data_IF_206879174527
#
_entry.id   IF_206879174527
#
_cell.length_a   1.000
_cell.length_b   1.000
_cell.length_c   1.000
_cell.angle_alpha   90.00
_cell.angle_beta   90.00
_cell.angle_gamma   90.00
#
_symmetry.space_group_name_H-M   'P 1'
#
loop_
_entity.id
_entity.type
_entity.pdbx_description
1 polymer ?
#
# COMPACT_ATOMS: atom_id res chain seq x y z
N UNK A 1 -32.07 21.10 68.32
CA UNK A 1 -32.15 21.08 66.81
C UNK A 1 -31.26 20.56 65.72
N UNK A 2 -31.91 19.43 65.60
CA UNK A 2 -31.43 18.30 64.66
C UNK A 2 -31.70 18.85 62.93
N UNK A 3 -31.16 19.77 62.27
CA UNK A 3 -30.77 20.30 60.82
C UNK A 3 -30.74 18.66 60.05
N UNK A 4 -32.01 18.21 59.50
CA UNK A 4 -31.78 16.88 58.55
C UNK A 4 -31.60 17.66 57.24
N UNK A 5 -30.08 17.33 56.65
CA UNK A 5 -29.40 17.56 55.62
C UNK A 5 -30.23 16.72 54.30
N UNK A 6 -31.15 17.08 53.97
CA UNK A 6 -31.51 16.37 52.51
C UNK A 6 -30.59 15.75 51.93
N UNK A 7 -30.48 14.15 51.80
CA UNK A 7 -29.67 13.53 50.87
C UNK A 7 -30.34 14.11 49.62
N UNK A 8 -29.35 14.59 48.84
CA UNK A 8 -29.55 15.18 47.56
C UNK A 8 -28.93 13.92 46.33
N UNK A 9 -29.52 12.81 46.81
CA UNK A 9 -29.33 11.55 46.64
C UNK A 9 -29.99 11.40 44.35
N UNK A 10 -29.30 11.92 43.69
CA UNK A 10 -29.24 11.42 42.67
C UNK A 10 -30.63 11.09 41.92
N UNK A 11 -30.50 12.83 41.16
CA UNK A 11 -32.05 12.86 40.69
C UNK A 11 -31.78 12.05 39.33
N UNK A 12 -32.59 11.54 39.26
CA UNK A 12 -32.76 10.50 37.77
C UNK A 12 -33.23 11.76 36.76
N UNK A 13 -32.08 12.38 35.88
CA UNK A 13 -32.83 13.39 34.37
C UNK A 13 -32.74 12.64 32.88
N UNK A 14 -33.21 11.03 33.04
CA UNK A 14 -33.18 10.25 32.17
C UNK A 14 -35.06 10.52 31.04
N UNK A 15 -35.69 10.94 31.78
CA UNK A 15 -36.85 11.36 31.66
C UNK A 15 -36.64 12.87 31.32
N UNK A 16 -36.04 13.28 31.73
CA UNK A 16 -35.72 15.05 30.40
C UNK A 16 -35.10 15.11 29.10
N UNK A 17 -34.53 13.82 29.18
CA UNK A 17 -34.15 13.86 27.84
C UNK A 17 -34.42 13.41 26.53
N UNK A 18 -34.78 14.62 25.72
CA UNK A 18 -35.30 14.72 24.72
C UNK A 18 -34.77 14.11 23.22
N UNK A 19 -34.11 13.05 23.33
CA UNK A 19 -33.04 12.08 22.66
C UNK A 19 -33.96 11.73 21.28
N UNK A 20 -33.93 11.31 20.01
CA UNK A 20 -34.39 10.89 19.11
C UNK A 20 -34.99 9.47 19.14
N UNK A 21 -35.68 8.89 18.88
CA UNK A 21 -36.33 7.31 19.10
C UNK A 21 -35.32 6.82 17.28
N UNK A 22 -34.75 5.81 17.64
CA UNK A 22 -34.00 5.80 15.92
C UNK A 22 -33.30 4.45 16.05
N UNK A 23 -33.96 3.32 15.16
CA UNK A 23 -32.96 2.19 15.01
C UNK A 23 -31.26 2.23 14.37
N UNK A 24 -31.25 3.39 14.10
CA UNK A 24 -29.58 3.83 14.27
C UNK A 24 -28.75 3.53 15.14
N UNK A 25 -27.80 2.78 15.68
CA UNK A 25 -26.94 2.29 16.82
C UNK A 25 -25.87 3.44 17.10
N UNK A 26 -25.81 3.45 18.32
CA UNK A 26 -25.28 4.84 18.80
C UNK A 26 -23.57 4.67 18.19
N UNK A 27 -23.08 3.79 18.64
CA UNK A 27 -22.04 2.99 17.83
C UNK A 27 -22.14 2.74 16.57
N UNK A 28 -20.55 3.29 15.99
CA UNK A 28 -20.79 2.27 14.42
C UNK A 28 -20.52 1.33 14.65
N UNK A 29 -19.62 0.63 16.00
CA UNK A 29 -18.80 -1.05 15.69
C UNK A 29 -18.24 -1.11 14.34
N UNK A 30 -17.74 -0.28 13.91
CA UNK A 30 -16.70 -0.71 12.63
C UNK A 30 -15.84 -1.93 12.96
N UNK A 31 -15.17 -1.86 13.91
CA UNK A 31 -13.63 -3.24 14.02
C UNK A 31 -14.64 -4.74 13.83
N UNK A 32 -16.20 -5.14 14.04
CA UNK A 32 -16.80 -5.91 13.87
C UNK A 32 -17.79 -6.24 12.44
N UNK A 33 -18.40 -4.90 12.42
CA UNK A 33 -18.98 -4.76 11.09
C UNK A 33 -18.39 -4.99 9.93
N UNK A 34 -17.08 -4.23 9.75
CA UNK A 34 -16.29 -4.50 8.53
C UNK A 34 -15.80 -5.53 7.96
N UNK A 35 -15.79 -6.50 8.27
CA UNK A 35 -15.39 -7.68 8.14
C UNK A 35 -16.67 -8.95 7.81
N UNK A 36 -17.64 -8.25 8.49
CA UNK A 36 -18.64 -8.56 7.64
C UNK A 36 -19.46 -8.41 6.46
N UNK A 37 -19.18 -7.11 6.14
CA UNK A 37 -19.20 -6.22 4.97
C UNK A 37 -18.39 -6.75 3.72
N UNK A 38 -17.07 -6.62 4.19
CA UNK A 38 -15.61 -7.68 3.32
C UNK A 38 -16.46 -8.81 2.83
N UNK A 39 -16.98 -9.84 3.84
CA UNK A 39 -16.89 -11.13 3.67
C UNK A 39 -18.79 -11.26 3.08
N UNK A 40 -19.65 -10.16 2.60
CA UNK A 40 -20.94 -10.10 2.24
C UNK A 40 -20.53 -9.69 0.62
N UNK A 41 -19.37 -8.61 0.35
CA UNK A 41 -18.63 -8.33 -1.24
C UNK A 41 -18.42 -9.34 -1.76
N UNK A 42 -17.56 -10.48 -1.14
CA UNK A 42 -16.81 -11.63 -1.30
C UNK A 42 -18.10 -12.36 -1.84
N UNK A 43 -18.59 -12.76 -1.06
CA UNK A 43 -19.92 -13.27 -1.09
C UNK A 43 -20.79 -13.27 -2.63
N UNK A 44 -20.94 -12.28 -2.80
CA UNK A 44 -21.65 -11.53 -4.47
C UNK A 44 -20.84 -11.26 -5.14
N UNK A 45 -19.48 -11.52 -5.33
CA UNK A 45 -18.35 -11.21 -6.52
C UNK A 45 -18.77 -9.50 -6.88
N UNK A 46 -18.56 -8.70 -5.53
CA UNK A 46 -18.71 -7.56 -6.07
C UNK A 46 -17.56 -6.77 -7.19
N UNK A 47 -16.60 -7.40 -7.03
CA UNK A 47 -15.55 -6.61 -8.19
C UNK A 47 -16.09 -7.07 -9.23
N UNK A 48 -16.30 -8.10 -9.30
CA UNK A 48 -16.78 -9.22 -10.84
C UNK A 48 -18.24 -8.02 -11.95
N UNK A 49 -18.91 -8.34 -11.05
CA UNK A 49 -20.30 -7.61 -10.70
C UNK A 49 -19.79 -6.30 -11.33
N UNK A 50 -19.17 -5.11 -11.02
CA UNK A 50 -18.71 -3.72 -11.02
C UNK A 50 -17.92 -3.66 -12.87
N UNK A 51 -16.89 -5.08 -12.74
CA UNK A 51 -16.30 -4.98 -13.90
C UNK A 51 -17.42 -5.30 -15.52
N UNK A 52 -18.18 -6.40 -15.02
CA UNK A 52 -19.50 -6.97 -15.81
C UNK A 52 -19.69 -5.69 -16.36
N UNK A 53 -20.82 -4.59 -15.68
CA UNK A 53 -21.49 -3.35 -15.56
C UNK A 53 -20.72 -2.03 -16.39
N UNK A 54 -19.47 -2.06 -16.08
CA UNK A 54 -18.88 -1.31 -16.58
C UNK A 54 -18.68 -1.55 -18.18
N UNK A 55 -18.73 -3.21 -18.79
CA UNK A 55 -18.69 -3.16 -20.30
C UNK A 55 -19.23 -2.33 -21.15
N UNK A 56 -18.31 -1.38 -22.16
CA UNK A 56 -18.65 -0.21 -22.95
C UNK A 56 -18.83 0.98 -22.52
N UNK A 57 -18.28 1.22 -21.14
CA UNK A 57 -18.47 2.48 -20.81
C UNK A 57 -17.03 3.15 -20.80
N UNK A 58 -17.21 4.80 -20.99
CA UNK A 58 -15.57 5.14 -21.02
C UNK A 58 -14.68 4.70 -19.83
N UNK A 59 -13.86 4.63 -20.20
CA UNK A 59 -12.05 4.52 -19.12
C UNK A 59 -11.46 5.62 -18.30
N UNK A 60 -11.99 4.94 -17.46
CA UNK A 60 -11.07 5.71 -16.33
C UNK A 60 -9.91 4.86 -15.50
N UNK A 61 -8.58 5.31 -16.24
CA UNK A 61 -7.57 4.60 -15.46
C UNK A 61 -6.62 6.07 -14.21
N UNK A 62 -6.77 5.37 -12.88
CA UNK A 62 -6.09 6.24 -12.07
C UNK A 62 -4.58 5.23 -12.06
N UNK A 63 -3.86 6.17 -11.95
CA UNK A 63 -2.60 5.15 -12.05
C UNK A 63 -2.07 4.73 -10.47
N UNK A 64 -1.54 3.62 -10.62
CA UNK A 64 -1.05 3.39 -8.61
C UNK A 64 0.53 3.47 -8.19
N UNK A 65 0.89 4.83 -7.71
CA UNK A 65 2.35 4.56 -7.33
C UNK A 65 2.57 3.66 -6.44
N UNK A 66 3.17 2.59 -6.57
CA UNK A 66 3.17 1.55 -6.00
C UNK A 66 3.80 1.33 -4.70
N UNK A 67 3.35 0.91 -4.22
CA UNK A 67 3.93 0.61 -2.35
C UNK A 67 5.23 0.01 -2.47
N UNK A 68 5.86 0.29 -1.66
CA UNK A 68 7.30 -1.10 -1.32
C UNK A 68 7.26 -2.47 -0.52
N UNK A 69 7.47 -3.34 -1.25
CA UNK A 69 6.76 -4.43 -0.68
C UNK A 69 8.34 -5.38 -0.10
N UNK A 70 8.17 -4.12 1.33
CA UNK A 70 8.96 -4.15 2.52
C UNK A 70 7.85 -3.78 3.89
N UNK A 71 7.49 -4.88 4.34
CA UNK A 71 6.89 -4.43 5.36
C UNK A 71 5.76 -4.42 5.82
N UNK A 72 4.85 -4.00 7.35
CA UNK A 72 3.36 -3.72 7.08
C UNK A 72 3.22 -2.69 6.42
N UNK A 73 2.26 -2.03 5.87
CA UNK A 73 1.27 -0.66 5.25
C UNK A 73 1.65 -0.03 6.93
N UNK A 74 1.92 1.21 6.81
CA UNK A 74 1.71 2.20 7.74
C UNK A 74 0.80 3.16 7.29
N UNK A 75 0.20 3.88 8.63
CA UNK A 75 -0.64 5.46 7.63
C UNK A 75 -0.88 6.14 6.84
N UNK A 76 0.04 6.35 6.31
CA UNK A 76 0.47 6.88 5.35
C UNK A 76 -0.18 6.23 4.21
N UNK A 77 0.22 5.06 3.81
CA UNK A 77 -0.02 3.86 2.42
C UNK A 77 -1.47 3.58 3.03
N UNK A 78 -2.13 3.36 4.10
CA UNK A 78 -3.82 3.13 4.20
C UNK A 78 -4.02 4.42 3.77
N UNK A 79 -3.90 5.67 4.43
CA UNK A 79 -4.32 6.89 3.42
C UNK A 79 -4.37 6.98 2.30
N UNK A 80 -3.54 6.75 1.64
CA UNK A 80 -3.15 6.85 -0.01
C UNK A 80 -4.26 5.79 -0.76
N UNK A 81 -4.17 4.88 -0.24
CA UNK A 81 -4.91 3.51 -0.83
C UNK A 81 -6.34 3.87 -0.93
N UNK A 82 -6.59 4.39 0.55
CA UNK A 82 -8.02 4.21 0.79
C UNK A 82 -8.35 5.75 -0.19
N UNK A 83 -7.81 7.17 -0.30
CA UNK A 83 -8.20 8.12 -1.33
C UNK A 83 -8.04 7.54 -2.76
N UNK A 84 -7.35 6.59 -3.16
CA UNK A 84 -7.44 6.37 -4.51
C UNK A 84 -8.82 5.46 -4.54
N UNK A 85 -9.09 4.78 -3.78
CA UNK A 85 -10.55 4.00 -3.37
C UNK A 85 -11.37 4.76 -3.48
N UNK A 86 -11.36 5.78 -3.09
CA UNK A 86 -12.45 7.35 -3.22
C UNK A 86 -13.07 7.42 -4.27
N UNK A 87 -11.54 7.77 -4.84
CA UNK A 87 -11.44 8.72 -6.33
C UNK A 87 -11.93 7.30 -7.28
N UNK A 88 -12.00 6.00 -7.60
CA UNK A 88 -12.33 4.91 -8.38
C UNK A 88 -13.51 4.57 -8.22
N UNK A 89 -13.98 4.65 -7.26
CA UNK A 89 -15.50 4.23 -6.51
C UNK A 89 -16.54 5.56 -6.91
N UNK A 90 -16.02 6.58 -7.29
CA UNK A 90 -16.81 7.69 -7.30
C UNK A 90 -16.83 7.83 -8.87
N UNK A 91 -15.76 7.91 -10.07
CA UNK A 91 -15.54 7.47 -10.97
C UNK A 91 -16.57 6.03 -11.59
N UNK A 92 -16.36 5.06 -10.90
CA UNK A 92 -17.62 4.36 -11.08
C UNK A 92 -18.81 4.66 -10.82
N UNK A 93 -19.43 5.51 -10.03
CA UNK A 93 -20.27 5.49 -9.49
C UNK A 93 -21.20 6.49 -10.43
N UNK A 94 -20.06 7.61 -10.83
CA UNK A 94 -20.63 8.91 -12.51
C UNK A 94 -21.06 7.81 -13.75
N UNK A 95 -20.78 6.54 -13.96
CA UNK A 95 -20.52 5.73 -15.12
C UNK A 95 -19.69 5.48 -15.64
N UNK A 96 -18.02 5.31 -14.83
CA UNK A 96 -17.05 5.19 -15.77
C UNK A 96 -16.43 3.78 -15.86
N UNK A 97 -15.88 3.70 -16.34
CA UNK A 97 -15.02 1.98 -16.12
C UNK A 97 -13.87 2.23 -15.35
N UNK A 98 -13.90 2.61 -13.84
CA UNK A 98 -12.72 2.72 -13.64
C UNK A 98 -12.35 1.23 -12.59
N UNK A 99 -11.72 0.30 -13.38
CA UNK A 99 -10.67 -0.48 -12.81
C UNK A 99 -9.46 -0.06 -12.47
N UNK A 100 -9.44 -0.52 -10.76
CA UNK A 100 -8.38 -0.09 -9.95
C UNK A 100 -7.45 -1.41 -10.15
N UNK A 101 -6.36 -1.64 -10.63
CA UNK A 101 -4.87 -2.52 -10.77
C UNK A 101 -4.18 -2.03 -9.34
N UNK A 102 -3.85 -2.28 -8.24
CA UNK A 102 -2.85 -2.28 -7.60
C UNK A 102 -1.27 -2.51 -8.44
N UNK A 103 -0.26 -1.93 -7.59
CA UNK A 103 1.02 -1.55 -7.65
C UNK A 103 1.76 -2.18 -7.01
N UNK A 104 3.10 -2.74 -6.88
CA UNK A 104 4.31 -3.26 -6.09
C UNK A 104 5.42 -2.56 -6.72
N UNK A 105 6.20 -1.75 -5.70
CA UNK A 105 7.65 -2.21 -6.03
C UNK A 105 8.29 -2.77 -4.82
N UNK A 106 9.45 -3.71 -5.88
CA UNK A 106 9.61 -4.85 -5.41
C UNK A 106 11.21 -4.81 -5.82
N UNK A 107 12.03 -3.79 -6.01
CA UNK A 107 13.27 -3.86 -5.87
C UNK A 107 13.71 -2.36 -5.24
N UNK A 108 15.42 -2.84 -4.63
CA UNK A 108 16.04 -1.78 -4.15
C UNK A 108 16.92 -2.28 -3.17
N UNK A 109 17.80 -1.77 -2.38
CA UNK A 109 18.66 -1.99 -0.96
C UNK A 109 17.62 -2.24 0.10
N UNK A 110 16.67 -1.60 0.83
CA UNK A 110 16.02 -2.02 2.12
C UNK A 110 15.47 -3.50 2.03
N UNK A 111 15.03 -4.08 0.25
CA UNK A 111 14.91 -5.87 0.39
C UNK A 111 15.78 -6.55 0.26
N UNK A 112 16.97 -6.14 -0.42
CA UNK A 112 18.16 -6.79 -0.44
C UNK A 112 19.18 -6.76 1.16
N UNK A 113 19.31 -5.67 2.08
CA UNK A 113 19.99 -5.31 3.60
C UNK A 113 18.43 -7.03 3.81
N UNK A 114 17.33 -6.59 3.90
CA UNK A 114 17.14 -7.33 4.86
C UNK A 114 16.80 -8.95 4.55
N UNK A 115 17.44 -9.46 3.12
CA UNK A 115 17.48 -10.47 2.58
C UNK A 115 19.25 -11.06 3.22
N UNK A 116 19.85 -9.76 3.32
CA UNK A 116 21.31 -9.92 3.54
C UNK A 116 21.42 -10.36 5.00
N UNK A 117 20.57 -9.52 5.51
CA UNK A 117 20.64 -10.13 7.84
C UNK A 117 19.83 -11.49 7.64
N UNK A 118 19.22 -11.89 6.68
CA UNK A 118 18.69 -13.67 6.98
C UNK A 118 19.81 -14.47 6.60
N UNK A 119 20.58 -14.48 5.34
CA UNK A 119 21.60 -15.02 5.15
C UNK A 119 23.13 -14.78 6.43
N UNK A 120 23.32 -13.23 6.62
CA UNK A 120 23.65 -13.38 8.22
C UNK A 120 23.73 -13.91 9.40
N UNK A 121 22.59 -14.31 9.54
CA UNK A 121 21.15 -14.58 10.77
C UNK A 121 21.69 -16.46 10.56
N UNK A 122 22.14 -17.06 9.37
CA UNK A 122 22.16 -18.37 8.67
C UNK A 122 23.45 -18.80 9.14
N UNK A 123 24.28 -17.90 9.25
CA UNK A 123 26.30 -17.97 9.37
C UNK A 123 26.61 -17.62 7.86
N UNK A 124 25.75 -17.01 6.62
CA UNK A 124 26.19 -16.69 5.69
C UNK A 124 26.67 -15.39 5.36
N UNK A 125 28.08 -15.43 4.72
CA UNK A 125 28.33 -14.24 4.26
C UNK A 125 27.81 -13.92 2.78
N UNK A 126 27.38 -12.49 2.72
CA UNK A 126 26.44 -12.17 0.92
C UNK A 126 27.98 -12.73 0.04
N UNK A 127 28.84 -12.67 0.28
CA UNK A 127 30.36 -12.72 -0.86
C UNK A 127 30.14 -14.42 -0.93
N UNK A 128 29.54 -15.45 0.22
CA UNK A 128 29.64 -16.40 -0.41
C UNK A 128 28.39 -17.16 -0.94
N UNK A 129 26.94 -16.26 -1.04
CA UNK A 129 26.09 -16.49 -1.66
C UNK A 129 26.04 -16.29 -3.55
N UNK A 130 25.69 -16.75 -4.10
CA UNK A 130 25.58 -16.66 -5.11
C UNK A 130 24.45 -15.58 -5.79
N UNK A 131 24.79 -14.37 -6.94
CA UNK A 131 23.87 -13.81 -7.16
C UNK A 131 22.35 -13.92 -7.97
N UNK A 132 22.39 -15.14 -8.61
CA UNK A 132 21.05 -15.71 -8.66
C UNK A 132 20.43 -15.99 -7.41
N UNK A 133 21.42 -16.87 -6.63
CA UNK A 133 20.72 -17.04 -5.09
C UNK A 133 20.09 -16.17 -4.62
N UNK A 134 21.18 -15.10 -4.42
CA UNK A 134 20.38 -13.90 -3.72
C UNK A 134 18.79 -13.29 -4.36
N UNK A 135 19.00 -12.79 -5.94
CA UNK A 135 18.40 -12.37 -6.33
C UNK A 135 17.08 -13.02 -6.29
N UNK A 136 16.77 -14.24 -6.50
CA UNK A 136 15.97 -15.41 -6.03
C UNK A 136 15.21 -15.36 -4.60
N UNK A 137 16.27 -14.95 -3.51
CA UNK A 137 15.54 -14.81 -2.22
C UNK A 137 14.99 -13.51 -2.34
N UNK A 138 15.58 -12.52 -3.31
CA UNK A 138 15.18 -11.01 -2.53
C UNK A 138 13.43 -11.48 -3.58
N UNK A 139 13.53 -11.45 -4.42
CA UNK A 139 12.07 -12.07 -5.01
C UNK A 139 10.67 -12.50 -4.23
N UNK A 140 11.88 -13.60 -3.60
CA UNK A 140 10.53 -14.47 -2.60
C UNK A 140 9.94 -13.08 -1.45
N UNK A 141 11.17 -12.87 -0.84
CA UNK A 141 10.76 -11.84 0.13
C UNK A 141 10.01 -10.89 -0.30
N UNK A 142 9.97 -10.21 -1.43
CA UNK A 142 9.16 -8.95 -1.57
C UNK A 142 7.67 -10.06 -1.84
N UNK A 143 7.74 -11.09 -2.34
CA UNK A 143 6.44 -11.92 -2.96
C UNK A 143 5.71 -12.07 -1.56
N UNK A 144 6.17 -12.43 -0.48
CA UNK A 144 6.12 -12.61 0.87
C UNK A 144 5.24 -11.50 1.02
N UNK A 145 5.86 -10.30 1.16
CA UNK A 145 5.46 -9.13 1.83
C UNK A 145 4.26 -8.77 0.98
N UNK A 146 4.34 -8.63 -0.41
CA UNK A 146 3.24 -8.32 -1.41
C UNK A 146 1.92 -8.90 -1.04
N UNK A 147 1.85 -10.51 -0.47
CA UNK A 147 0.46 -11.21 0.23
C UNK A 147 -0.05 -10.19 1.30
N UNK A 148 1.02 -10.24 1.91
CA UNK A 148 0.30 -9.35 3.30
C UNK A 148 0.04 -8.21 3.05
N UNK A 149 0.35 -7.31 2.04
CA UNK A 149 0.03 -5.99 2.44
C UNK A 149 -1.33 -6.16 1.25
N UNK A 150 -0.84 -7.37 0.50
CA UNK A 150 -2.74 -7.41 -0.22
C UNK A 150 -3.48 -7.65 0.65
N UNK A 151 -3.45 -8.45 1.77
CA UNK A 151 -4.51 -8.74 2.49
C UNK A 151 -4.77 -7.56 3.65
N UNK A 152 -3.93 -6.55 3.75
CA UNK A 152 -4.17 -5.56 4.54
C UNK A 152 -5.01 -4.83 4.23
N UNK A 153 -4.81 -4.31 3.13
CA UNK A 153 -5.30 -3.23 2.01
C UNK A 153 -7.05 -3.89 1.49
N UNK A 154 -7.33 -5.42 1.77
CA UNK A 154 -8.15 -5.93 1.11
C UNK A 154 -9.20 -5.52 2.82
N UNK A 155 -8.94 -5.78 4.07
CA UNK A 155 -9.27 -5.28 5.32
C UNK A 155 -9.60 -3.63 5.50
N UNK A 156 -8.98 -3.01 4.49
CA UNK A 156 -9.28 -1.70 4.57
C UNK A 156 -10.77 -1.28 3.74
N UNK A 157 -10.77 -2.32 3.04
CA UNK A 157 -11.88 -2.32 1.71
C UNK A 157 -11.85 -1.90 0.35
N UNK A 158 -10.75 -1.67 0.00
CA UNK A 158 -10.27 -1.09 -1.35
C UNK A 158 -10.64 -2.47 -2.44
N UNK A 159 -11.44 -2.01 -3.14
CA UNK A 159 -12.03 -2.74 -4.40
C UNK A 159 -10.25 -2.56 -5.30
N UNK A 160 -10.26 -4.00 -6.35
CA UNK A 160 -9.75 -3.94 -6.86
C UNK A 160 -9.20 -5.02 -8.02
N UNK A 161 -8.15 -5.13 -8.99
CA UNK A 161 -7.64 -6.25 -9.53
C UNK A 161 -6.86 -7.35 -8.86
N UNK A 162 -6.98 -7.49 -7.43
CA UNK A 162 -5.90 -8.12 -6.86
C UNK A 162 -5.41 -9.69 -7.26
N UNK A 163 -5.85 -9.94 -8.49
CA UNK A 163 -5.76 -11.24 -8.50
C UNK A 163 -4.13 -10.95 -9.47
N UNK A 164 -4.25 -9.83 -10.27
CA UNK A 164 -3.56 -9.34 -11.57
C UNK A 164 -2.75 -8.14 -11.56
N UNK A 165 -1.69 -8.03 -10.23
CA UNK A 165 -1.25 -7.03 -9.84
C UNK A 165 -0.34 -6.64 -10.58
N UNK A 166 0.35 -5.27 -10.80
CA UNK A 166 0.88 -4.78 -11.34
C UNK A 166 2.55 -5.10 -10.49
N UNK A 167 3.75 -5.86 -10.76
CA UNK A 167 4.73 -5.82 -10.19
C UNK A 167 6.25 -5.34 -10.56
N UNK A 168 6.70 -4.45 -10.46
CA UNK A 168 8.48 -4.36 -10.97
C UNK A 168 8.63 -5.71 -11.50
N UNK A 169 9.11 -6.22 -10.28
CA UNK A 169 9.99 -8.05 -10.38
C UNK A 169 9.33 -8.54 -11.74
N UNK A 170 8.44 -8.75 -12.29
CA UNK A 170 7.88 -9.43 -13.28
C UNK A 170 8.56 -9.01 -14.60
N UNK A 171 9.01 -10.34 -15.02
CA UNK A 171 9.74 -10.06 -15.92
C UNK A 171 9.78 -9.30 -17.54
N UNK A 172 8.56 -9.01 -17.88
CA UNK A 172 8.42 -8.09 -18.89
C UNK A 172 8.62 -7.05 -18.03
N UNK A 173 8.23 -6.05 -17.16
CA UNK A 173 8.27 -5.09 -16.58
C UNK A 173 9.72 -4.63 -16.31
N UNK A 174 10.60 -6.06 -15.74
CA UNK A 174 11.80 -5.66 -16.01
C UNK A 174 12.98 -5.63 -17.26
N UNK A 175 12.20 -6.11 -18.18
CA UNK A 175 12.76 -6.22 -19.70
C UNK A 175 12.22 -4.41 -20.23
N UNK A 176 11.10 -4.30 -20.01
CA UNK A 176 10.87 -2.63 -20.35
C UNK A 176 11.62 -1.97 -19.93
N UNK A 177 11.63 -2.08 -18.27
CA UNK A 177 12.52 -1.03 -17.74
C UNK A 177 14.09 -0.68 -18.28
N UNK A 178 14.94 -2.17 -18.55
CA UNK A 178 16.08 -2.31 -19.40
C UNK A 178 15.95 -1.40 -20.70
N UNK A 179 14.81 -2.00 -21.06
CA UNK A 179 14.39 -1.24 -22.78
C UNK A 179 14.31 0.22 -22.86
N UNK A 180 13.96 0.62 -21.91
CA UNK A 180 13.89 2.64 -21.82
C UNK A 180 14.93 2.80 -21.43
N UNK A 181 15.84 2.33 -20.26
CA UNK A 181 17.53 2.59 -20.07
C UNK A 181 18.47 2.68 -20.89
N UNK A 182 18.71 1.69 -21.91
CA UNK A 182 19.41 1.33 -23.06
C UNK A 182 18.67 2.12 -24.66
N UNK A 183 17.53 2.73 -24.91
CA UNK A 183 17.52 3.80 -25.30
C UNK A 183 17.72 4.91 -24.97
N UNK A 184 17.92 5.78 -23.65
CA UNK A 184 18.74 6.51 -23.23
C UNK A 184 19.98 6.78 -23.53
N UNK A 185 20.66 5.12 -23.16
CA UNK A 185 22.33 5.16 -23.98
C UNK A 185 22.09 5.25 -25.10
N UNK A 186 21.63 4.66 -25.77
CA UNK A 186 21.43 5.20 -27.25
C UNK A 186 21.93 5.86 -27.75
N UNK A 187 21.22 7.62 -26.51
CA UNK A 187 21.16 8.64 -27.44
C UNK A 187 22.98 9.36 -26.81
N UNK A 188 23.32 8.76 -26.18
CA UNK A 188 24.67 9.41 -25.39
C UNK A 188 24.61 10.13 -24.58
N UNK A 189 23.32 9.94 -23.59
CA UNK A 189 22.84 10.91 -22.70
C UNK A 189 23.86 9.63 -21.46
N UNK A 190 23.75 9.00 -21.17
CA UNK A 190 23.96 7.90 -20.77
C UNK A 190 25.25 7.71 -20.53
N UNK A 191 26.29 8.19 -19.27
CA UNK A 191 27.56 7.91 -19.31
C UNK A 191 28.00 7.48 -18.02
N UNK A 192 29.59 7.31 -17.66
CA UNK A 192 30.05 6.66 -16.46
C UNK A 192 30.54 8.16 -16.26
N UNK A 193 30.07 8.57 -15.21
CA UNK A 193 30.97 9.59 -14.23
C UNK A 193 30.63 9.81 -12.58
N UNK A 194 31.73 10.98 -12.15
CA UNK A 194 31.59 10.62 -10.56
C UNK A 194 30.96 11.41 -10.42
N UNK A 195 30.27 10.98 -8.94
CA UNK A 195 28.99 11.94 -8.48
C UNK A 195 29.75 13.60 -7.65
N UNK A 196 31.15 12.88 -7.13
CA UNK A 196 31.50 14.43 -7.07
C UNK A 196 31.45 15.72 -7.55
N UNK A 197 31.80 15.57 -9.19
CA UNK A 197 32.16 16.46 -10.25
C UNK A 197 31.07 16.76 -10.97
N UNK A 198 29.54 15.45 -11.08
CA UNK A 198 28.77 15.98 -12.45
C UNK A 198 27.43 16.06 -11.77
N UNK A 199 27.00 16.50 -10.22
CA UNK A 199 26.48 16.54 -9.16
C UNK A 199 25.69 17.57 -9.64
N UNK A 200 24.64 17.99 -9.98
CA UNK A 200 23.58 19.54 -10.15
C UNK A 200 23.52 19.66 -8.94
N UNK A 201 23.13 19.38 -7.89
CA UNK A 201 22.86 19.75 -6.47
C UNK A 201 23.70 20.28 -5.31
N UNK A 202 23.77 21.34 -4.45
CA UNK A 202 24.99 21.55 -4.09
C UNK A 202 24.40 20.79 -2.93
N UNK A 203 23.32 19.61 -2.44
CA UNK A 203 22.81 18.71 -1.57
C UNK A 203 23.75 17.49 -1.42
N UNK A 204 24.23 17.27 -2.92
CA UNK A 204 25.06 15.82 -3.33
C UNK A 204 26.34 16.06 -2.69
N UNK A 205 26.81 17.44 -2.83
CA UNK A 205 27.73 17.88 -2.49
C UNK A 205 28.10 17.41 -0.92
N UNK A 206 27.25 18.19 0.02
CA UNK A 206 27.52 17.44 1.25
C UNK A 206 27.74 16.10 1.36
N UNK A 207 26.50 15.19 0.84
CA UNK A 207 26.30 13.75 0.98
C UNK A 207 27.55 13.37 0.50
N UNK A 208 28.61 13.65 -0.70
CA UNK A 208 29.77 12.78 -0.80
C UNK A 208 30.85 13.39 0.04
N UNK A 209 30.69 14.33 1.01
CA UNK A 209 31.63 14.18 2.13
C UNK A 209 31.33 13.13 3.25
N UNK A 210 30.48 12.54 3.46
CA UNK A 210 30.50 11.70 4.08
C UNK A 210 31.19 10.38 3.89
N UNK A 211 32.36 9.59 4.98
CA UNK A 211 33.16 8.57 4.81
C UNK A 211 32.14 7.67 4.25
N UNK A 212 32.98 7.04 3.25
CA UNK A 212 32.44 6.03 2.65
C UNK A 212 32.78 4.58 3.01
N UNK A 213 32.82 4.32 4.22
CA UNK A 213 33.07 3.79 5.86
C UNK A 213 32.08 4.05 6.49
N UNK A 214 30.44 4.02 6.34
CA UNK A 214 29.29 4.20 6.91
C UNK A 214 28.72 2.68 6.78
#
# INVERSE_FOLDING_TARGET
MTSTTKDDSKRDYRDTLFLPKTDFPMRAGLPKKEPEWLAYWNKIGLYERLREQSKGREQYTLHDGPPYANGHIHMGTALNKILKDIINRSHQMLGMNANYVPGWDCHGLPIEWKVEEEFRGKGRSKDEVSGPEFRTRCREYAGEWLDVQREEFKRLGVVGDWDNPYKTMNFQSEADICGELLKIAKTGQLYRGCLLYTSPSPRDGLLSRMPSSA
#
